data_IF_042427616622
#
_entry.id   IF_042427616622
#
_cell.length_a   1.000
_cell.length_b   1.000
_cell.length_c   1.000
_cell.angle_alpha   90.00
_cell.angle_beta   90.00
_cell.angle_gamma   90.00
#
_symmetry.space_group_name_H-M   'P 1'
#
loop_
_entity.id
_entity.type
_entity.pdbx_description
1 polymer ?
#
# COMPACT_ATOMS: atom_id res chain seq x y z
N UNK A 1 26.11 -15.37 -3.19
CA UNK A 1 24.45 -14.34 -3.15
C UNK A 1 24.16 -15.08 -1.59
N UNK A 2 24.50 -14.37 -0.47
CA UNK A 2 23.81 -14.76 0.52
C UNK A 2 24.33 -13.25 1.55
N UNK A 3 25.02 -12.55 1.13
CA UNK A 3 25.14 -11.20 1.75
C UNK A 3 23.87 -10.09 1.42
N UNK A 4 22.84 -10.36 1.21
CA UNK A 4 22.10 -9.63 0.93
C UNK A 4 20.97 -9.80 2.04
N UNK A 5 20.88 -10.64 2.04
CA UNK A 5 20.00 -11.32 3.88
C UNK A 5 20.16 -11.02 4.51
N UNK A 6 21.84 -11.09 4.70
CA UNK A 6 22.83 -10.30 6.15
C UNK A 6 22.57 -9.15 6.18
N UNK A 7 22.35 -8.22 4.93
CA UNK A 7 22.37 -6.51 5.26
C UNK A 7 20.83 -6.31 5.59
N UNK A 8 20.08 -6.96 5.26
CA UNK A 8 18.46 -6.81 5.39
C UNK A 8 18.72 -7.36 7.10
N UNK A 9 18.92 -8.33 7.20
CA UNK A 9 18.69 -8.77 8.83
C UNK A 9 19.80 -7.61 9.67
N UNK A 10 20.64 -7.00 9.11
CA UNK A 10 21.93 -6.34 9.81
C UNK A 10 20.84 -5.09 9.92
N UNK A 11 19.78 -4.75 9.09
CA UNK A 11 19.59 -3.41 9.41
C UNK A 11 17.77 -3.38 9.68
N UNK A 12 17.00 -3.82 10.61
CA UNK A 12 15.81 -3.81 11.07
C UNK A 12 15.04 -2.67 10.75
N UNK A 13 15.82 -1.36 10.87
CA UNK A 13 15.03 0.37 10.63
C UNK A 13 14.57 0.13 8.79
N UNK A 14 15.15 -0.45 8.33
CA UNK A 14 15.04 -0.87 6.63
C UNK A 14 13.39 -1.75 6.39
N UNK A 15 13.54 -2.72 6.85
CA UNK A 15 12.21 -3.16 6.95
C UNK A 15 11.00 -2.80 7.55
N UNK A 16 10.96 -1.94 8.95
CA UNK A 16 10.44 -0.64 9.83
C UNK A 16 9.53 -0.13 8.28
N UNK A 17 10.39 0.27 7.50
CA UNK A 17 10.04 2.03 7.01
C UNK A 17 9.71 1.14 5.83
N UNK A 18 9.85 0.30 5.13
CA UNK A 18 9.40 -0.33 4.10
C UNK A 18 7.71 -0.95 4.08
N UNK A 19 7.86 -2.01 5.59
CA UNK A 19 6.51 -2.37 5.97
C UNK A 19 5.41 -0.85 6.83
N UNK A 20 5.90 0.12 7.54
CA UNK A 20 5.32 1.32 7.30
C UNK A 20 5.28 2.00 6.00
N UNK A 21 5.59 2.16 5.26
CA UNK A 21 5.33 2.68 3.69
C UNK A 21 4.23 2.59 3.16
N UNK A 22 3.96 0.89 3.44
CA UNK A 22 3.44 0.16 2.95
C UNK A 22 1.77 0.07 3.74
N UNK A 23 1.88 0.03 4.81
CA UNK A 23 0.80 0.19 5.41
C UNK A 23 0.32 1.37 5.76
N UNK A 24 0.59 2.45 5.52
CA UNK A 24 0.08 3.68 5.14
C UNK A 24 -0.27 4.42 4.63
N UNK A 25 0.35 3.78 3.21
CA UNK A 25 -0.54 3.68 2.04
C UNK A 25 -1.90 2.58 1.71
N UNK A 26 -1.53 1.36 2.30
CA UNK A 26 -2.68 0.52 2.21
C UNK A 26 -3.86 0.91 3.36
N UNK A 27 -3.66 1.19 4.21
CA UNK A 27 -4.31 1.98 4.80
C UNK A 27 -5.48 3.33 4.64
N UNK A 28 -4.66 3.97 3.81
CA UNK A 28 -5.54 5.27 3.31
C UNK A 28 -6.27 5.43 1.89
N UNK A 29 -5.56 4.04 1.23
CA UNK A 29 -6.41 3.37 0.36
C UNK A 29 -7.92 2.78 0.33
N UNK A 30 -7.90 1.53 1.39
CA UNK A 30 -8.86 1.05 1.95
C UNK A 30 -9.93 2.06 2.91
N UNK A 31 -9.24 2.77 3.89
CA UNK A 31 -10.37 3.79 4.05
C UNK A 31 -10.75 4.43 3.09
N UNK A 32 -10.22 5.10 1.54
CA UNK A 32 -10.86 5.78 0.84
C UNK A 32 -12.38 4.82 0.02
N UNK A 33 -11.91 3.51 -0.12
CA UNK A 33 -12.61 2.70 -0.81
C UNK A 33 -13.76 2.04 0.39
N UNK A 34 -13.67 2.35 1.41
CA UNK A 34 -14.59 1.67 2.11
C UNK A 34 -15.87 2.76 2.56
N UNK A 35 -15.49 4.03 2.72
CA UNK A 35 -15.81 5.65 2.44
C UNK A 35 -16.93 5.67 1.34
N UNK A 36 -16.84 5.35 0.53
CA UNK A 36 -17.08 5.59 -1.62
C UNK A 36 -17.79 4.21 -1.96
N UNK A 37 -17.58 3.28 -0.60
CA UNK A 37 -18.53 1.89 -0.65
C UNK A 37 -18.10 1.15 -2.31
N UNK A 38 -16.89 1.23 -2.72
CA UNK A 38 -15.92 0.65 -3.62
C UNK A 38 -15.60 -0.45 -2.99
N UNK A 39 -16.46 -1.68 -3.08
CA UNK A 39 -16.48 -3.32 -2.82
C UNK A 39 -15.45 -3.94 -3.57
N UNK A 40 -15.10 -3.90 -5.29
CA UNK A 40 -14.23 -3.82 -5.94
C UNK A 40 -12.49 -3.52 -5.75
N UNK A 41 -12.61 -2.39 -5.58
CA UNK A 41 -11.65 -1.74 -5.38
C UNK A 41 -10.95 -1.95 -3.73
N UNK A 42 -11.80 -2.30 -2.88
CA UNK A 42 -11.34 -2.75 -1.60
C UNK A 42 -10.53 -4.77 -1.70
N UNK A 43 -11.30 -5.22 -2.64
CA UNK A 43 -11.13 -6.47 -2.90
C UNK A 43 -9.51 -6.49 -3.51
N UNK A 44 -9.54 -5.52 -4.84
CA UNK A 44 -8.37 -5.38 -5.45
C UNK A 44 -6.88 -5.15 -4.53
N UNK A 45 -7.37 -4.45 -3.38
CA UNK A 45 -6.09 -3.58 -3.13
C UNK A 45 -5.79 -4.81 -2.02
N UNK A 46 -6.55 -5.39 -1.45
CA UNK A 46 -6.06 -6.87 -0.39
C UNK A 46 -5.71 -8.27 -1.49
N UNK A 47 -5.97 -7.90 -2.25
CA UNK A 47 -5.17 -9.52 -3.36
C UNK A 47 -4.06 -8.63 -3.90
N UNK A 48 -3.95 -7.78 -3.99
CA UNK A 48 -2.51 -7.19 -5.32
C UNK A 48 -1.85 -6.37 -4.01
N UNK A 49 -0.94 -7.16 -3.64
CA UNK A 49 0.37 -6.18 -2.83
C UNK A 49 1.68 -5.58 -3.56
N UNK A 50 0.84 -4.98 -3.81
CA UNK A 50 2.33 -3.67 -4.59
C UNK A 50 2.81 -2.34 -4.37
N UNK A 51 2.82 -2.86 -2.74
CA UNK A 51 3.73 -1.71 -2.00
C UNK A 51 3.24 -0.46 -1.93
N UNK A 52 2.02 -0.07 -2.22
CA UNK A 52 1.44 1.18 -1.86
C UNK A 52 1.38 1.63 -3.37
N UNK A 53 1.93 0.82 -4.19
CA UNK A 53 1.77 1.63 -6.15
C UNK A 53 0.33 1.32 -6.15
N UNK A 54 -0.74 0.61 -6.13
CA UNK A 54 -1.87 0.75 -6.98
C UNK A 54 -3.10 0.91 -5.68
N UNK A 55 -2.40 1.77 -4.60
CA UNK A 55 -3.11 2.58 -3.65
C UNK A 55 -3.13 4.13 -4.21
N UNK A 56 -1.84 4.60 -4.83
CA UNK A 56 -1.87 5.74 -5.13
C UNK A 56 -2.26 5.92 -6.61
N UNK A 57 -2.01 5.09 -7.42
CA UNK A 57 -3.11 4.79 -8.60
C UNK A 57 -4.81 5.17 -8.46
N UNK A 58 -5.40 4.22 -7.19
CA UNK A 58 -6.66 4.11 -6.86
C UNK A 58 -7.23 5.51 -6.28
N UNK A 59 -6.04 6.45 -5.53
CA UNK A 59 -6.28 7.53 -5.19
C UNK A 59 -6.51 8.58 -5.82
N UNK A 60 -5.27 8.44 -7.09
CA UNK A 60 -5.15 9.55 -7.96
C UNK A 60 -6.46 9.89 -8.97
N UNK A 61 -6.84 8.64 -9.22
CA UNK A 61 -8.22 8.59 -10.12
C UNK A 61 -9.01 8.79 -9.75
N UNK A 62 -9.50 7.70 -8.31
CA UNK A 62 -10.89 8.25 -7.77
C UNK A 62 -10.95 9.60 -6.86
N UNK A 63 -10.33 9.92 -6.59
CA UNK A 63 -10.44 11.09 -5.27
C UNK A 63 -11.01 12.30 -6.33
N UNK A 64 -10.47 12.14 -7.25
CA UNK A 64 -11.45 13.28 -7.81
C UNK A 64 -12.60 13.50 -8.66
N UNK A 65 -13.17 12.76 -8.20
CA UNK A 65 -15.20 12.47 -7.74
C UNK A 65 -15.48 13.46 -7.11
N UNK A 66 -15.35 14.52 -6.98
CA UNK A 66 -17.08 14.92 -6.26
C UNK A 66 -17.13 15.82 -7.87
N UNK A 67 -18.25 16.20 -7.58
CA UNK A 67 -19.48 17.18 -8.28
C UNK A 67 -19.16 18.61 -7.44
#
# INVERSE_FOLDING_TARGET
MQNLIAIVQNNPGLLILIVAWSTVWKAIATWHAARNSQLGWFIALFIINTVGVLEIIYLSFFAKRKP
#
